data_IF_947392655913
#
_entry.id   IF_947392655913
#
_cell.length_a   1.000
_cell.length_b   1.000
_cell.length_c   1.000
_cell.angle_alpha   90.00
_cell.angle_beta   90.00
_cell.angle_gamma   90.00
#
_symmetry.space_group_name_H-M   'P 1'
#
loop_
_entity.id
_entity.type
_entity.pdbx_description
1 polymer ?
#
# COMPACT_ATOMS: atom_id res chain seq x y z
N UNK A 1 -7.49 -15.45 10.54
CA UNK A 1 -8.20 -14.35 10.70
C UNK A 1 -9.13 -13.78 9.40
N UNK A 2 -9.85 -13.49 9.86
CA UNK A 2 -11.44 -13.02 8.59
C UNK A 2 -10.50 -12.18 7.27
N UNK A 3 -11.05 -12.69 6.38
CA UNK A 3 -10.58 -12.19 5.70
C UNK A 3 -11.48 -10.97 5.29
N UNK A 4 -11.40 -9.58 5.88
CA UNK A 4 -12.69 -8.80 6.22
C UNK A 4 -12.22 -7.31 5.02
N UNK A 5 -13.76 -7.93 4.39
CA UNK A 5 -13.56 -6.92 3.25
C UNK A 5 -13.30 -5.49 3.56
N UNK A 6 -12.33 -4.95 2.85
CA UNK A 6 -11.70 -3.32 3.01
C UNK A 6 -12.70 -2.56 2.35
N UNK A 7 -12.87 -1.69 2.89
CA UNK A 7 -14.32 -0.51 2.29
C UNK A 7 -13.40 0.72 2.35
N UNK A 8 -12.94 0.83 0.80
CA UNK A 8 -12.11 1.81 0.66
C UNK A 8 -13.38 3.35 0.19
N UNK A 9 -13.18 4.12 0.76
CA UNK A 9 -13.77 5.61 -0.01
C UNK A 9 -12.97 5.84 -1.14
N UNK A 10 -14.14 5.99 -2.15
CA UNK A 10 -13.58 6.95 -3.13
C UNK A 10 -13.58 8.56 -3.24
N UNK A 11 -12.55 8.89 -3.50
CA UNK A 11 -12.79 10.63 -4.11
C UNK A 11 -12.17 10.94 -5.22
N UNK A 12 -13.34 11.20 -5.79
CA UNK A 12 -12.79 11.25 -7.23
C UNK A 12 -14.44 12.42 -7.77
N UNK A 13 -13.73 12.94 -9.39
CA UNK A 13 -14.40 13.46 -10.07
C UNK A 13 -14.29 12.93 -11.69
N UNK A 14 -15.10 12.37 -12.08
CA UNK A 14 -15.46 12.18 -13.32
C UNK A 14 -14.93 10.75 -13.85
N UNK A 15 -14.59 9.83 -12.77
CA UNK A 15 -14.05 8.29 -13.55
C UNK A 15 -15.00 7.39 -13.67
N UNK A 16 -16.59 8.00 -13.89
CA UNK A 16 -17.19 6.74 -14.28
C UNK A 16 -17.75 7.44 -16.22
N UNK A 17 -17.57 9.01 -16.54
CA UNK A 17 -17.37 9.27 -17.54
C UNK A 17 -16.27 9.12 -18.22
N UNK A 18 -15.51 8.66 -18.10
CA UNK A 18 -14.28 8.26 -18.40
C UNK A 18 -14.02 6.79 -18.65
N UNK A 19 -15.15 6.00 -18.16
CA UNK A 19 -15.07 4.14 -18.38
C UNK A 19 -13.71 4.03 -17.62
N UNK A 20 -13.46 4.87 -16.57
CA UNK A 20 -12.03 3.98 -15.87
C UNK A 20 -12.91 3.40 -14.49
N UNK A 21 -13.82 3.67 -13.89
CA UNK A 21 -14.78 3.47 -12.67
C UNK A 21 -14.72 1.66 -12.73
N UNK A 22 -14.89 1.27 -13.79
CA UNK A 22 -14.60 -0.55 -14.03
C UNK A 22 -13.69 -0.92 -13.44
N UNK A 23 -12.39 -0.40 -13.89
CA UNK A 23 -11.22 -0.51 -13.89
C UNK A 23 -10.83 -0.56 -12.47
N UNK A 24 -11.46 0.63 -11.93
CA UNK A 24 -11.24 0.79 -10.17
C UNK A 24 -11.84 -0.31 -9.45
N UNK A 25 -13.13 -0.78 -9.66
CA UNK A 25 -13.69 -1.46 -8.99
C UNK A 25 -13.24 -3.03 -9.31
N UNK A 26 -12.95 -2.84 -10.65
CA UNK A 26 -12.44 -4.80 -10.97
C UNK A 26 -11.04 -4.46 -9.99
N UNK A 27 -9.98 -3.70 -9.76
CA UNK A 27 -8.73 -3.85 -9.20
C UNK A 27 -9.18 -3.48 -7.87
N UNK A 28 -10.07 -2.95 -7.21
CA UNK A 28 -10.76 -3.07 -5.67
C UNK A 28 -10.81 -4.87 -5.19
N UNK A 29 -12.04 -5.45 -6.11
CA UNK A 29 -12.32 -6.35 -5.68
C UNK A 29 -11.25 -7.85 -5.71
N UNK A 30 -10.29 -7.54 -6.80
CA UNK A 30 -9.09 -8.81 -7.26
C UNK A 30 -8.26 -8.37 -5.85
N UNK A 31 -8.25 -7.63 -4.69
CA UNK A 31 -7.50 -7.61 -3.67
C UNK A 31 -8.27 -7.56 -2.35
N UNK A 32 -9.80 -7.83 -2.25
CA UNK A 32 -10.66 -8.11 -1.02
C UNK A 32 -10.82 -6.80 -0.58
N UNK A 33 -11.40 -6.03 -1.76
CA UNK A 33 -11.75 -4.49 -1.41
C UNK A 33 -13.29 -4.26 -2.14
N UNK A 34 -14.00 -3.02 -1.29
CA UNK A 34 -15.07 -2.43 -1.76
C UNK A 34 -14.99 -1.07 -2.23
N UNK A 35 -14.88 -0.75 -3.39
CA UNK A 35 -15.20 1.12 -3.74
C UNK A 35 -16.31 1.03 -3.19
N UNK A 36 -16.56 2.53 -2.22
CA UNK A 36 -17.73 3.03 -2.10
C UNK A 36 -17.68 4.60 -1.78
N UNK A 37 -19.05 5.31 -2.14
CA UNK A 37 -18.89 6.57 -2.34
C UNK A 37 -19.58 7.46 -1.04
N UNK A 38 -18.62 8.09 -0.12
CA UNK A 38 -19.29 8.62 1.40
C UNK A 38 -20.64 9.47 0.74
N UNK A 39 -21.66 8.86 1.20
CA UNK A 39 -22.78 9.67 1.31
C UNK A 39 -22.90 11.06 2.25
N UNK A 40 -23.85 12.18 1.79
CA UNK A 40 -23.60 13.59 2.23
C UNK A 40 -24.71 13.96 2.34
N UNK A 41 -25.10 15.15 3.52
CA UNK A 41 -26.03 16.00 3.08
C UNK A 41 -25.83 17.17 2.38
N UNK A 42 -26.88 17.67 1.87
CA UNK A 42 -26.48 18.83 1.11
C UNK A 42 -25.98 20.04 2.53
N UNK A 43 -26.84 20.09 3.71
CA UNK A 43 -25.72 20.85 4.69
C UNK A 43 -24.32 20.99 4.93
N UNK A 44 -24.13 19.30 4.89
CA UNK A 44 -22.85 19.24 5.30
C UNK A 44 -21.54 19.07 4.36
N UNK A 45 -21.92 19.34 2.84
CA UNK A 45 -21.32 19.77 1.69
C UNK A 45 -20.83 21.46 1.78
N UNK A 46 -22.17 21.80 2.31
CA UNK A 46 -21.61 23.42 2.26
C UNK A 46 -20.98 24.13 3.45
N UNK A 47 -20.75 23.30 4.37
CA UNK A 47 -19.84 23.73 5.67
C UNK A 47 -18.82 22.57 5.53
N UNK A 48 -18.47 21.51 5.50
CA UNK A 48 -17.29 21.26 4.99
C UNK A 48 -16.54 21.97 4.02
N UNK A 49 -17.10 22.08 3.15
CA UNK A 49 -16.27 22.99 2.23
C UNK A 49 -15.18 24.14 2.66
N UNK A 50 -16.09 24.92 3.49
CA UNK A 50 -15.65 26.39 4.20
C UNK A 50 -14.47 26.00 4.62
N UNK A 51 -14.40 24.71 5.40
CA UNK A 51 -13.60 24.68 6.35
C UNK A 51 -12.16 23.91 5.61
N UNK A 52 -12.16 23.78 4.86
CA UNK A 52 -11.09 23.07 3.43
C UNK A 52 -10.21 24.12 3.30
N UNK A 53 -10.71 25.62 2.88
CA UNK A 53 -10.29 26.49 2.62
C UNK A 53 -9.52 26.60 0.92
N UNK A 54 -9.97 25.37 0.47
CA UNK A 54 -9.43 25.65 -0.81
C UNK A 54 -10.53 25.66 -1.85
N UNK A 55 -11.01 27.02 -2.93
CA UNK A 55 -12.05 26.94 -3.49
C UNK A 55 -11.96 26.61 -4.83
N UNK A 56 -12.92 26.03 -5.68
CA UNK A 56 -13.11 25.43 -6.68
C UNK A 56 -14.57 25.96 -7.41
N UNK A 57 -13.92 25.69 -8.63
CA UNK A 57 -15.59 25.57 -9.76
C UNK A 57 -15.80 24.28 -9.77
N UNK A 58 -15.11 23.28 -10.04
CA UNK A 58 -16.32 21.94 -10.26
C UNK A 58 -16.57 21.53 -9.20
N UNK A 59 -18.40 21.02 -9.24
CA UNK A 59 -19.03 20.78 -8.24
C UNK A 59 -18.84 19.72 -8.01
N UNK A 60 -18.29 18.07 -8.63
CA UNK A 60 -17.69 17.17 -8.41
C UNK A 60 -16.85 17.11 -7.41
N UNK A 61 -15.75 18.31 -7.49
CA UNK A 61 -14.31 18.59 -6.78
C UNK A 61 -14.81 19.21 -5.18
N UNK A 62 -15.90 19.76 -5.17
CA UNK A 62 -16.95 20.59 -4.28
C UNK A 62 -16.72 19.03 -3.04
N UNK A 63 -17.54 18.11 -3.92
CA UNK A 63 -18.48 17.26 -3.24
C UNK A 63 -16.94 16.27 -2.70
N UNK A 64 -16.03 16.25 -3.71
CA UNK A 64 -14.95 15.13 -3.30
C UNK A 64 -14.09 15.87 -2.11
N UNK A 65 -14.21 17.50 -1.82
CA UNK A 65 -13.64 17.83 -0.69
C UNK A 65 -14.41 17.73 0.43
N UNK A 66 -15.41 17.97 0.04
CA UNK A 66 -16.62 17.52 1.28
C UNK A 66 -16.54 16.26 1.80
N UNK A 67 -16.35 14.89 1.32
CA UNK A 67 -16.32 13.55 1.75
C UNK A 67 -14.81 13.15 2.21
N UNK A 68 -13.73 14.10 1.85
CA UNK A 68 -12.67 14.03 2.53
C UNK A 68 -12.60 14.45 3.88
N UNK A 69 -14.17 15.94 4.19
CA UNK A 69 -13.51 16.40 5.62
C UNK A 69 -14.60 15.34 6.18
N UNK A 70 -15.62 14.71 6.03
CA UNK A 70 -15.94 14.17 6.24
C UNK A 70 -16.16 12.88 6.96
N UNK A 71 -14.68 12.02 6.30
CA UNK A 71 -13.67 10.57 6.45
C UNK A 71 -13.39 11.20 7.85
N UNK A 72 -12.61 12.45 7.86
CA UNK A 72 -11.58 12.95 8.76
C UNK A 72 -12.23 13.31 10.05
N UNK A 73 -13.60 13.79 9.94
CA UNK A 73 -14.63 14.11 11.23
C UNK A 73 -14.91 12.82 11.66
N UNK A 74 -15.13 11.45 11.44
CA UNK A 74 -15.53 10.19 11.80
C UNK A 74 -17.10 10.26 10.93
N UNK A 75 -18.02 11.46 10.58
CA UNK A 75 -18.71 11.19 10.37
C UNK A 75 -19.17 9.86 8.86
N UNK A 76 -18.18 9.58 8.36
CA UNK A 76 -17.93 8.44 6.96
C UNK A 76 -17.34 7.23 7.73
N UNK A 77 -17.41 5.95 8.09
CA UNK A 77 -16.55 5.05 8.21
C UNK A 77 -15.92 4.82 7.10
N UNK A 78 -14.49 4.29 7.12
CA UNK A 78 -13.66 3.39 6.06
C UNK A 78 -12.28 2.88 6.44
N UNK A 79 -11.77 2.19 5.75
CA UNK A 79 -10.87 1.27 6.02
C UNK A 79 -9.47 2.19 5.74
N UNK A 80 -9.76 2.83 4.23
CA UNK A 80 -9.00 3.49 3.60
C UNK A 80 -9.68 4.27 2.64
N UNK A 81 -9.11 5.19 2.08
CA UNK A 81 -9.16 6.64 1.10
C UNK A 81 -8.51 5.94 -0.68
N UNK A 82 -9.01 6.31 -1.31
CA UNK A 82 -8.39 6.12 -2.79
C UNK A 82 -9.01 7.45 -3.83
N UNK A 83 -8.34 8.67 -3.83
CA UNK A 83 -8.47 9.48 -4.45
C UNK A 83 -8.20 9.59 -6.11
N UNK A 84 -8.81 10.12 -6.71
CA UNK A 84 -8.71 9.47 -8.35
C UNK A 84 -9.15 11.01 -8.94
N UNK A 85 -8.44 11.80 -9.93
CA UNK A 85 -8.47 12.36 -10.53
C UNK A 85 -8.10 12.41 -11.97
N UNK A 86 -8.18 12.94 -13.16
CA UNK A 86 -8.04 12.55 -14.68
C UNK A 86 -6.87 13.51 -14.42
N UNK A 87 -5.25 13.10 -15.05
CA UNK A 87 -4.16 13.89 -15.25
C UNK A 87 -4.39 15.42 -16.05
N UNK A 88 -5.82 15.24 -16.73
CA UNK A 88 -5.73 16.76 -17.69
C UNK A 88 -5.94 17.78 -17.14
N UNK A 89 -6.99 17.99 -15.70
CA UNK A 89 -7.26 18.94 -14.98
C UNK A 89 -6.35 19.30 -14.00
N UNK A 90 -6.21 20.39 -14.32
CA UNK A 90 -5.43 21.31 -13.12
C UNK A 90 -5.48 21.53 -11.42
N UNK A 91 -7.31 21.76 -11.58
CA UNK A 91 -7.86 22.23 -10.70
C UNK A 91 -8.02 20.74 -10.19
N UNK A 92 -8.26 19.93 -10.55
CA UNK A 92 -8.30 18.46 -9.62
C UNK A 92 -7.04 17.87 -9.16
N UNK A 93 -6.15 18.37 -9.96
CA UNK A 93 -4.51 18.03 -9.46
C UNK A 93 -4.30 18.73 -8.49
N UNK A 94 -4.53 19.48 -8.23
CA UNK A 94 -4.61 20.30 -6.95
C UNK A 94 -5.63 19.92 -5.78
N UNK A 95 -6.91 19.49 -6.23
CA UNK A 95 -7.81 19.05 -4.51
C UNK A 95 -7.28 17.72 -4.98
N UNK A 96 -6.51 16.93 -5.62
CA UNK A 96 -5.98 15.50 -5.30
C UNK A 96 -4.92 15.32 -3.98
N UNK A 97 -3.92 16.65 -4.22
CA UNK A 97 -2.95 17.08 -3.57
C UNK A 97 -3.17 17.56 -2.09
N UNK A 98 -4.07 18.08 -2.31
CA UNK A 98 -4.19 18.63 -1.24
C UNK A 98 -5.41 17.74 -0.19
N UNK A 99 -6.21 17.35 -0.62
CA UNK A 99 -7.15 16.67 -0.05
C UNK A 99 -6.16 15.21 0.63
N UNK A 100 -5.02 14.47 -0.44
CA UNK A 100 -4.21 13.51 0.19
C UNK A 100 -3.50 14.10 1.51
N UNK A 101 -2.76 15.46 1.34
CA UNK A 101 -2.25 16.04 2.34
C UNK A 101 -3.15 16.25 3.63
N UNK A 102 -4.32 16.53 3.83
CA UNK A 102 -5.62 17.41 4.48
C UNK A 102 -5.48 15.69 5.26
N UNK A 103 -5.92 14.83 4.57
CA UNK A 103 -6.54 13.41 5.02
C UNK A 103 -5.42 13.03 6.32
N UNK A 104 -3.72 13.00 5.42
CA UNK A 104 -2.55 12.23 5.70
C UNK A 104 -2.65 13.18 7.35
N UNK A 105 -2.42 14.45 7.73
CA UNK A 105 -2.38 15.25 8.41
C UNK A 105 -3.39 15.33 9.39
N UNK A 106 -4.69 14.94 9.43
CA UNK A 106 -5.63 15.10 10.07
C UNK A 106 -6.22 13.93 10.52
N UNK A 107 -5.83 12.59 9.75
CA UNK A 107 -6.35 11.49 10.35
C UNK A 107 -5.56 10.28 10.41
N UNK A 108 -5.73 8.87 10.44
CA UNK A 108 -4.72 7.83 10.22
C UNK A 108 -4.99 6.77 9.29
N UNK A 109 -5.94 7.37 8.17
CA UNK A 109 -6.36 6.53 7.55
C UNK A 109 -5.37 6.29 6.18
N UNK A 110 -5.62 5.04 5.94
CA UNK A 110 -4.31 5.16 4.72
C UNK A 110 -4.70 5.82 3.55
N UNK A 111 -4.00 6.29 2.52
CA UNK A 111 -4.56 7.42 1.27
C UNK A 111 -3.90 6.68 -0.35
N UNK A 112 -4.31 6.25 -1.07
CA UNK A 112 -3.49 6.36 -2.25
C UNK A 112 -4.08 7.56 -2.87
N UNK A 113 -3.24 8.28 -4.14
CA UNK A 113 -3.32 9.34 -4.71
C UNK A 113 -3.50 8.71 -6.06
N UNK A 114 -4.41 8.88 -7.29
CA UNK A 114 -3.87 8.43 -8.50
C UNK A 114 -4.67 9.60 -9.70
N UNK A 115 -3.35 9.63 -10.30
CA UNK A 115 -3.89 10.38 -11.23
C UNK A 115 -4.01 9.64 -12.90
N UNK A 116 -5.26 9.43 -13.23
CA UNK A 116 -5.63 8.54 -14.37
C UNK A 116 -5.94 8.84 -15.98
N UNK A 117 -5.89 8.00 -16.35
CA UNK A 117 -6.10 8.62 -17.88
C UNK A 117 -7.53 7.77 -18.31
N UNK A 118 -8.20 7.88 -19.91
CA UNK A 118 -8.85 7.01 -20.24
C UNK A 118 -8.38 5.37 -21.14
N UNK A 119 -7.15 5.33 -20.87
CA UNK A 119 -6.36 4.31 -20.65
C UNK A 119 -5.60 3.60 -19.34
N UNK A 120 -6.00 4.16 -18.52
CA UNK A 120 -6.15 3.21 -17.48
C UNK A 120 -6.87 2.03 -16.95
N UNK A 121 -6.15 0.77 -17.02
CA UNK A 121 -6.90 -0.53 -16.93
C UNK A 121 -6.37 -0.83 -15.20
N UNK A 122 -7.02 -2.27 -14.85
CA UNK A 122 -7.33 -2.42 -13.51
C UNK A 122 -5.78 -3.07 -12.86
N UNK A 123 -5.28 -3.67 -14.32
CA UNK A 123 -3.96 -4.26 -13.83
C UNK A 123 -2.39 -2.90 -13.40
N UNK A 124 -3.18 -1.79 -13.97
CA UNK A 124 -1.98 -0.89 -13.53
C UNK A 124 -2.30 -0.63 -12.07
N UNK A 125 -3.56 -0.52 -11.73
CA UNK A 125 -3.88 -0.25 -10.21
C UNK A 125 -3.38 -1.38 -9.20
N UNK A 126 -3.73 -2.39 -9.54
CA UNK A 126 -3.84 -3.55 -8.94
C UNK A 126 -2.78 -3.35 -7.70
N UNK A 127 -1.24 -3.55 -8.25
CA UNK A 127 -0.70 -3.31 -6.46
C UNK A 127 -0.94 -2.08 -5.99
N UNK A 128 -1.63 -0.53 -6.47
CA UNK A 128 -1.35 0.18 -5.44
C UNK A 128 -3.05 -0.16 -4.29
N UNK A 129 -3.51 -0.70 -4.90
CA UNK A 129 -5.11 -1.34 -4.24
C UNK A 129 -4.53 -2.34 -3.45
N UNK A 130 -3.15 -3.74 -3.40
CA UNK A 130 -2.64 -4.14 -2.71
C UNK A 130 -2.24 -3.53 -1.92
N UNK A 131 -1.12 -2.64 -2.03
CA UNK A 131 -0.16 -1.92 -1.25
C UNK A 131 -1.80 -1.21 -0.22
N UNK A 132 -2.63 -0.66 -0.78
CA UNK A 132 -3.70 -0.13 0.11
C UNK A 132 -4.26 -0.42 1.58
N UNK A 133 -4.91 -1.80 0.88
CA UNK A 133 -5.74 -3.01 1.47
C UNK A 133 -4.83 -3.41 2.69
N UNK A 134 -3.22 -4.03 2.11
CA UNK A 134 -2.72 -4.16 3.08
C UNK A 134 -2.10 -3.40 4.16
N UNK A 135 -2.43 -1.17 3.75
CA UNK A 135 -1.97 -1.18 5.05
C UNK A 135 -3.28 -0.92 5.84
N UNK A 136 -3.80 -1.14 5.00
CA UNK A 136 -5.70 -0.99 6.13
C UNK A 136 -5.47 -2.05 6.63
N UNK A 137 -5.35 -3.64 6.46
CA UNK A 137 -5.13 -4.94 7.08
C UNK A 137 -4.28 -5.00 8.30
N UNK A 138 -3.20 -4.32 7.81
CA UNK A 138 -1.88 -4.68 8.59
C UNK A 138 -1.17 -3.75 9.57
N UNK A 139 -1.63 -2.46 9.97
CA UNK A 139 -1.33 -1.45 10.19
C UNK A 139 -0.58 -1.53 11.58
N UNK A 140 -1.22 -2.89 12.06
CA UNK A 140 -0.19 -3.06 13.95
C UNK A 140 1.26 -3.80 13.26
N UNK A 141 1.23 -4.87 11.84
CA UNK A 141 2.50 -5.59 11.77
C UNK A 141 3.35 -4.26 11.11
N UNK A 142 3.25 -3.75 10.34
CA UNK A 142 4.09 -2.31 9.49
C UNK A 142 4.09 -1.23 10.61
N UNK A 143 3.47 -1.11 11.76
CA UNK A 143 3.85 -0.61 12.82
C UNK A 143 5.38 -0.55 13.75
N UNK A 144 5.16 -2.36 13.35
CA UNK A 144 7.04 -2.46 13.98
C UNK A 144 8.42 -1.99 13.82
N UNK A 145 8.74 -0.72 15.17
CA UNK A 145 10.15 -0.93 14.66
C UNK A 145 11.25 -1.79 14.76
N UNK A 146 11.18 -2.47 15.30
CA UNK A 146 12.20 -3.34 15.80
C UNK A 146 11.95 -4.78 15.35
N UNK A 147 12.71 -5.73 14.87
CA UNK A 147 12.86 -7.08 14.85
C UNK A 147 12.73 -7.81 15.39
N UNK A 148 12.38 -8.93 15.88
CA UNK A 148 12.84 -9.69 16.99
C UNK A 148 12.82 -11.13 16.85
N UNK A 149 13.09 -11.99 17.75
CA UNK A 149 13.54 -13.36 17.19
C UNK A 149 14.24 -13.68 16.11
N UNK A 150 14.41 -14.71 15.71
CA UNK A 150 14.69 -15.45 14.18
C UNK A 150 14.64 -15.57 13.30
N UNK A 151 14.39 -14.42 12.42
CA UNK A 151 13.41 -14.71 11.04
C UNK A 151 14.19 -14.60 9.75
N UNK A 152 13.27 -14.66 8.65
CA UNK A 152 14.18 -14.25 7.31
C UNK A 152 13.16 -13.92 6.35
N UNK A 153 13.68 -13.05 5.52
CA UNK A 153 13.07 -12.35 4.24
C UNK A 153 14.01 -12.72 3.11
N UNK A 154 12.70 -12.96 2.36
CA UNK A 154 13.28 -13.62 0.91
C UNK A 154 12.04 -12.81 -0.16
N UNK A 155 13.65 -11.33 -0.77
CA UNK A 155 12.92 -11.00 -1.68
C UNK A 155 12.87 -11.23 -3.38
N UNK A 156 12.05 -11.67 -4.04
CA UNK A 156 12.76 -12.37 -5.25
C UNK A 156 11.80 -11.61 -6.72
N UNK A 157 13.06 -10.51 -6.82
CA UNK A 157 13.15 -9.39 -7.48
C UNK A 157 12.93 -10.19 -9.40
N UNK A 158 12.81 -9.17 -10.16
CA UNK A 158 13.00 -9.68 -11.70
C UNK A 158 14.48 -10.06 -12.03
N UNK A 159 15.35 -9.07 -11.29
CA UNK A 159 16.70 -8.90 -11.65
C UNK A 159 17.59 -9.60 -10.76
N UNK A 160 17.43 -9.58 -9.35
CA UNK A 160 18.24 -10.21 -8.77
C UNK A 160 16.87 -10.72 -7.07
N UNK A 161 17.79 -12.22 -7.15
CA UNK A 161 17.06 -12.89 -5.41
C UNK A 161 17.96 -12.56 -4.31
N UNK A 162 17.23 -12.01 -3.18
CA UNK A 162 18.05 -12.34 -1.77
C UNK A 162 17.38 -12.84 -0.96
N UNK A 163 18.07 -13.46 0.09
CA UNK A 163 17.42 -13.43 1.28
C UNK A 163 18.61 -13.05 2.01
N UNK A 164 17.85 -12.58 3.19
CA UNK A 164 18.34 -12.18 4.77
C UNK A 164 17.94 -12.72 5.97
N UNK A 165 18.68 -13.31 6.95
CA UNK A 165 18.71 -13.98 7.90
C UNK A 165 18.93 -12.64 9.03
N UNK A 166 17.59 -12.41 10.04
CA UNK A 166 18.02 -11.09 11.16
C UNK A 166 17.46 -12.26 12.23
N UNK A 167 18.46 -11.75 13.08
CA UNK A 167 18.10 -12.14 14.90
C UNK A 167 18.23 -10.71 15.79
N UNK A 168 16.56 -10.61 16.26
CA UNK A 168 16.67 -9.11 16.87
C UNK A 168 17.09 -8.27 16.55
N UNK A 169 16.79 -7.58 15.56
CA UNK A 169 17.55 -6.49 14.88
C UNK A 169 18.51 -6.51 13.67
N UNK A 170 19.38 -7.23 14.11
CA UNK A 170 20.88 -7.83 13.57
C UNK A 170 21.00 -8.76 12.02
N UNK A 171 21.54 -7.99 11.26
CA UNK A 171 21.53 -9.13 10.36
C UNK A 171 22.53 -10.52 10.57
N UNK A 172 22.66 -11.23 10.53
CA UNK A 172 23.54 -12.40 10.74
C UNK A 172 23.83 -13.58 9.22
N UNK A 173 22.91 -13.00 8.48
CA UNK A 173 23.27 -14.01 6.96
C UNK A 173 22.32 -13.57 5.84
N UNK A 174 22.91 -13.35 4.79
CA UNK A 174 22.77 -13.39 3.84
C UNK A 174 22.73 -13.85 2.38
N UNK A 175 21.91 -13.74 1.65
CA UNK A 175 22.14 -14.79 0.13
C UNK A 175 22.09 -13.37 -1.25
N UNK A 176 23.06 -13.50 -2.21
CA UNK A 176 22.63 -12.66 -3.20
C UNK A 176 22.85 -13.12 -4.81
N UNK A 177 21.99 -13.22 -5.54
CA UNK A 177 22.09 -14.05 -6.38
C UNK A 177 21.39 -13.35 -8.16
N UNK A 178 21.87 -13.20 -9.15
CA UNK A 178 21.21 -12.64 -10.43
C UNK A 178 19.56 -13.82 -10.26
N UNK A 179 18.45 -13.06 -10.66
CA UNK A 179 17.47 -14.19 -10.77
C UNK A 179 17.28 -14.58 -12.28
N UNK A 180 18.03 -15.94 -12.20
CA UNK A 180 17.83 -16.96 -13.24
C UNK A 180 16.00 -17.61 -13.33
N UNK A 181 16.24 -18.55 -12.31
CA UNK A 181 14.62 -19.31 -11.98
C UNK A 181 14.49 -18.77 -11.27
N UNK A 182 13.05 -18.03 -10.66
CA UNK A 182 12.56 -18.02 -9.31
C UNK A 182 12.59 -19.15 -8.41
N UNK A 183 12.24 -20.07 -8.32
CA UNK A 183 12.59 -21.01 -7.46
C UNK A 183 13.78 -21.60 -7.04
N UNK A 184 14.44 -22.02 -8.57
CA UNK A 184 15.70 -22.40 -7.78
C UNK A 184 16.54 -21.34 -7.72
N UNK A 185 17.07 -19.84 -8.06
CA UNK A 185 17.41 -18.78 -7.41
C UNK A 185 16.97 -18.66 -5.79
N UNK A 186 15.73 -18.46 -5.15
CA UNK A 186 15.53 -18.59 -4.14
C UNK A 186 16.19 -19.75 -3.22
N UNK A 187 15.89 -20.78 -3.50
CA UNK A 187 16.64 -22.11 -2.91
C UNK A 187 17.86 -21.65 -2.72
N UNK A 188 18.98 -21.54 -3.52
CA UNK A 188 19.95 -21.07 -3.51
C UNK A 188 20.83 -19.67 -2.54
N UNK A 189 19.77 -18.85 -2.95
CA UNK A 189 20.04 -17.66 -1.79
C UNK A 189 19.84 -17.89 -0.27
N UNK A 190 18.81 -18.91 -0.08
CA UNK A 190 18.19 -18.93 1.28
C UNK A 190 19.26 -19.93 1.85
N UNK A 191 19.49 -20.90 1.03
CA UNK A 191 21.02 -21.76 1.50
C UNK A 191 21.81 -21.22 2.02
N UNK A 192 22.44 -19.95 1.04
CA UNK A 192 23.89 -19.17 1.58
C UNK A 192 23.36 -18.57 2.40
N UNK A 193 22.69 -17.64 2.81
CA UNK A 193 21.70 -16.71 3.92
C UNK A 193 21.82 -17.81 5.23
N UNK A 194 21.13 -18.69 5.49
CA UNK A 194 21.49 -19.67 6.72
C UNK A 194 22.53 -20.29 6.79
N UNK A 195 23.38 -20.71 5.80
CA UNK A 195 25.25 -21.46 6.01
C UNK A 195 25.91 -19.82 6.79
N UNK A 196 25.79 -18.89 6.30
CA UNK A 196 25.96 -17.46 6.79
C UNK A 196 25.76 -17.47 8.22
N UNK A 197 24.24 -17.70 8.33
CA UNK A 197 24.20 -17.28 9.84
C UNK A 197 24.33 -18.66 10.73
N UNK A 198 24.74 -19.69 10.10
CA UNK A 198 24.92 -20.72 11.31
C UNK A 198 23.44 -21.40 11.75
N UNK A 199 22.65 -21.12 11.11
CA UNK A 199 21.45 -21.36 11.85
C UNK A 199 20.26 -22.66 10.82
N UNK A 200 19.35 -23.11 10.95
CA UNK A 200 18.63 -24.20 10.38
C UNK A 200 17.61 -23.42 9.83
N UNK A 201 16.45 -24.11 9.11
CA UNK A 201 15.27 -23.69 8.73
C UNK A 201 14.44 -23.48 9.65
N UNK A 202 14.42 -25.04 10.44
CA UNK A 202 13.76 -25.44 11.65
C UNK A 202 13.91 -24.46 12.69
N UNK A 203 15.15 -23.79 13.09
CA UNK A 203 15.06 -22.60 14.37
C UNK A 203 14.05 -21.05 13.93
N UNK A 204 14.29 -21.02 12.73
CA UNK A 204 13.32 -19.59 12.32
C UNK A 204 11.58 -19.24 12.82
N UNK A 205 11.67 -18.37 13.75
CA UNK A 205 10.63 -18.52 14.32
C UNK A 205 9.49 -17.66 13.05
N UNK A 206 9.86 -17.06 12.20
CA UNK A 206 8.88 -16.52 10.71
C UNK A 206 9.55 -16.09 9.61
N UNK A 207 8.93 -15.97 8.56
CA UNK A 207 9.25 -16.38 7.57
C UNK A 207 8.71 -15.28 6.06
N UNK A 208 9.04 -14.39 5.80
CA UNK A 208 8.78 -13.83 4.76
C UNK A 208 9.14 -13.70 3.78
N UNK A 209 8.36 -13.32 2.24
CA UNK A 209 8.61 -13.11 1.06
C UNK A 209 8.00 -11.64 0.23
N UNK A 210 8.57 -11.48 -0.43
CA UNK A 210 8.26 -10.22 -1.60
C UNK A 210 8.75 -10.47 -3.02
N UNK A 211 8.79 -9.10 -3.73
CA UNK A 211 9.07 -9.15 -4.88
C UNK A 211 8.05 -9.87 -6.10
N UNK A 212 7.89 -9.63 -6.70
CA UNK A 212 7.62 -10.46 -8.37
C UNK A 212 7.30 -12.07 -8.22
N UNK A 213 7.87 -13.11 -7.78
CA UNK A 213 8.16 -13.92 -7.34
C UNK A 213 6.84 -14.28 -6.34
N UNK A 214 7.02 -14.00 -4.95
CA UNK A 214 6.31 -14.24 -3.98
C UNK A 214 5.11 -14.81 -3.39
N UNK A 215 4.38 -15.60 -4.44
CA UNK A 215 3.67 -16.30 -4.77
C UNK A 215 4.30 -17.52 -4.45
N UNK A 216 5.02 -17.63 -5.65
CA UNK A 216 5.20 -18.57 -5.88
C UNK A 216 6.46 -19.05 -4.71
N UNK A 217 7.21 -18.24 -4.14
CA UNK A 217 8.36 -18.81 -3.47
C UNK A 217 7.77 -18.73 -1.78
N UNK A 218 6.65 -18.21 -1.75
CA UNK A 218 5.77 -18.14 -0.55
C UNK A 218 5.45 -19.45 -0.48
N UNK A 219 4.85 -19.86 -1.41
CA UNK A 219 4.17 -21.47 -1.23
C UNK A 219 5.37 -22.67 -1.75
N UNK A 220 6.50 -22.30 -1.90
CA UNK A 220 7.64 -22.93 -1.29
C UNK A 220 8.23 -23.02 -0.46
N UNK A 221 8.77 -22.60 0.47
CA UNK A 221 8.87 -22.07 1.68
C UNK A 221 7.92 -22.27 2.65
N UNK A 222 6.40 -21.81 2.41
CA UNK A 222 5.55 -22.18 3.71
C UNK A 222 5.99 -20.52 4.32
N UNK A 223 6.12 -19.59 3.61
CA UNK A 223 6.25 -18.26 4.38
C UNK A 223 4.90 -17.80 5.07
N UNK A 224 5.40 -17.66 6.40
CA UNK A 224 4.11 -16.74 7.46
C UNK A 224 3.61 -15.18 6.69
N UNK A 225 4.66 -14.72 5.89
CA UNK A 225 4.23 -13.35 5.52
C UNK A 225 4.78 -13.16 3.99
N UNK A 226 3.01 -13.07 3.31
CA UNK A 226 3.57 -12.71 1.74
C UNK A 226 3.21 -11.21 1.51
N UNK A 227 3.65 -10.70 1.20
CA UNK A 227 3.77 -8.96 0.82
C UNK A 227 4.36 -8.30 -0.76
N UNK A 228 3.22 -7.81 -1.33
CA UNK A 228 3.80 -6.38 -2.31
C UNK A 228 5.08 -6.00 -1.76
N UNK A 229 5.66 -5.04 -2.74
CA UNK A 229 7.09 -4.72 -2.80
C UNK A 229 7.00 -3.33 -2.36
N UNK A 230 5.69 -2.80 -2.73
CA UNK A 230 5.81 -1.11 -2.46
C UNK A 230 5.85 -0.88 -1.08
N UNK A 231 5.29 -1.52 -0.12
CA UNK A 231 4.79 -1.69 1.40
C UNK A 231 6.26 -1.81 1.99
N UNK A 232 6.91 -3.02 1.70
CA UNK A 232 7.67 -3.28 2.27
C UNK A 232 9.04 -3.06 1.95
N UNK A 233 9.06 -2.48 0.52
CA UNK A 233 10.45 -1.19 0.02
C UNK A 233 10.31 0.13 1.14
N UNK A 234 8.93 0.55 1.00
CA UNK A 234 8.88 2.00 2.30
C UNK A 234 9.57 1.12 3.50
N UNK A 235 8.92 0.31 3.98
CA UNK A 235 8.83 -0.23 5.47
C UNK A 235 10.70 -0.31 5.70
N UNK A 236 11.37 -1.21 4.67
CA UNK A 236 12.77 -1.26 4.99
C UNK A 236 13.50 -0.02 4.56
N UNK A 237 13.12 0.81 3.73
CA UNK A 237 13.99 2.11 3.84
C UNK A 237 13.78 3.19 5.02
N UNK A 238 12.39 3.48 5.44
CA UNK A 238 12.06 4.02 6.96
C UNK A 238 12.79 3.32 8.01
N UNK A 239 12.75 2.16 7.99
CA UNK A 239 13.62 1.48 8.88
C UNK A 239 15.32 1.67 8.97
N UNK A 240 15.72 1.52 7.10
CA UNK A 240 17.34 1.37 7.44
C UNK A 240 17.63 2.85 7.78
N UNK A 241 17.15 3.83 7.72
CA UNK A 241 17.15 5.36 7.52
C UNK A 241 16.99 6.20 8.94
N UNK A 242 16.41 5.12 9.91
CA UNK A 242 16.58 5.37 11.65
C UNK A 242 15.05 6.81 11.18
N UNK A 243 14.17 6.57 10.12
CA UNK A 243 13.12 7.52 10.15
C UNK A 243 11.55 7.38 10.03
N UNK A 244 11.24 5.99 11.00
CA UNK A 244 10.42 5.39 11.15
C UNK A 244 9.13 5.99 11.93
N UNK A 245 9.13 7.62 12.57
CA UNK A 245 8.47 8.33 12.90
C UNK A 245 8.91 9.66 12.04
N UNK A 246 6.97 10.30 12.05
CA UNK A 246 6.74 11.90 11.18
C UNK A 246 6.26 11.19 9.77
N UNK A 247 6.88 12.35 9.23
CA UNK A 247 6.42 12.65 7.24
C UNK A 247 7.53 12.12 7.19
N UNK A 248 7.73 11.16 6.11
CA UNK A 248 8.74 10.59 5.40
C UNK A 248 8.20 10.03 3.95
N UNK A 249 9.07 10.86 2.58
CA UNK A 249 8.73 10.32 1.18
C UNK A 249 10.11 9.76 1.39
N UNK A 250 9.72 8.29 0.34
CA UNK A 250 10.54 7.11 -0.40
C UNK A 250 10.47 7.22 -1.54
N UNK A 251 12.05 7.13 -2.06
CA UNK A 251 11.97 7.08 -3.37
C UNK A 251 12.44 5.94 -3.78
N UNK A 252 12.29 5.05 -4.33
CA UNK A 252 13.09 4.04 -5.27
C UNK A 252 13.04 3.98 -6.34
#
# INVERSE_FOLDING_TARGET
>A
MSDELVRIAQLSCGPEYSGVQKEINIAAEAVGAEIFFPDLSLSDIRRNFKDFGLDVRSADLKLAIARGVALVEGSVEADAVFIATCFRCAEAAIVRNELRRYIHEHSTLPVVSYSFTERTTSGTLLTRMEALTTIARRRALLARERQTGLTMGVDSGSSTTKAVIMQDNVIIGTGWRPTTEVLGSSDEVITLALAEAGVKREDLDAVGTTGYGRFLVGKRIGADLIQEELTVNSKGAVFLADCQHGPATVID
#
